data_IF_604964841011
#
_entry.id   IF_604964841011
#
_cell.length_a   1.000
_cell.length_b   1.000
_cell.length_c   1.000
_cell.angle_alpha   90.00
_cell.angle_beta   90.00
_cell.angle_gamma   90.00
#
_symmetry.space_group_name_H-M   'P 1'
#
loop_
_entity.id
_entity.type
_entity.pdbx_description
1 polymer ?
#
# COMPACT_ATOMS: atom_id res chain seq x y z
N UNK A 1 -8.65 5.35 -24.88
CA UNK A 1 -9.29 6.11 -24.31
C UNK A 1 -7.95 6.85 -23.56
N UNK A 2 -8.46 8.09 -23.08
CA UNK A 2 -6.98 9.11 -22.42
C UNK A 2 -7.25 9.09 -20.90
N UNK A 3 -7.96 8.57 -20.66
CA UNK A 3 -8.23 8.82 -18.79
C UNK A 3 -8.93 7.71 -18.50
N UNK A 4 -7.90 6.40 -18.05
CA UNK A 4 -8.56 5.30 -17.27
C UNK A 4 -8.00 4.75 -16.44
N UNK A 5 -8.30 3.93 -15.54
CA UNK A 5 -7.91 2.77 -14.71
C UNK A 5 -7.47 1.62 -15.67
N UNK A 6 -6.34 0.53 -14.91
CA UNK A 6 -5.94 -0.78 -15.28
C UNK A 6 -6.45 -2.16 -14.06
N UNK A 7 -6.83 -3.09 -14.21
CA UNK A 7 -6.30 -3.88 -13.20
C UNK A 7 -5.61 -4.99 -13.49
N UNK A 8 -4.59 -5.29 -13.78
CA UNK A 8 -3.79 -7.13 -14.45
C UNK A 8 -3.80 -8.00 -13.19
N UNK A 9 -4.07 -9.30 -13.54
CA UNK A 9 -3.82 -10.37 -12.44
C UNK A 9 -3.05 -11.07 -13.73
N UNK A 10 -1.98 -11.90 -12.92
CA UNK A 10 -1.29 -13.15 -13.42
C UNK A 10 -1.44 -14.18 -12.36
N UNK A 11 -0.47 -15.33 -12.49
CA UNK A 11 -0.43 -15.98 -11.48
C UNK A 11 0.52 -15.77 -10.00
N UNK A 12 1.78 -14.70 -10.36
CA UNK A 12 2.54 -13.99 -9.80
C UNK A 12 1.98 -13.11 -8.61
N UNK A 13 1.09 -11.89 -9.28
CA UNK A 13 1.14 -10.31 -8.87
C UNK A 13 -0.36 -9.88 -9.44
N UNK A 14 -0.60 -9.07 -9.00
CA UNK A 14 -2.05 -8.09 -9.28
C UNK A 14 -1.24 -6.61 -9.68
N UNK A 15 -1.45 -6.14 -11.15
CA UNK A 15 -0.59 -4.67 -11.43
C UNK A 15 -1.84 -3.93 -11.61
N UNK A 16 -1.99 -2.62 -11.28
CA UNK A 16 -2.74 -1.55 -11.22
C UNK A 16 -2.85 -0.14 -11.22
N UNK A 17 -3.30 0.89 -11.81
CA UNK A 17 -2.39 1.82 -11.55
C UNK A 17 -3.87 2.86 -12.79
N UNK A 18 -3.50 3.87 -12.68
CA UNK A 18 -4.45 5.11 -13.58
C UNK A 18 -3.63 5.66 -14.88
N UNK A 19 -4.16 6.07 -15.66
CA UNK A 19 -3.66 6.92 -16.87
C UNK A 19 -4.56 8.05 -16.95
N UNK A 20 -3.95 8.94 -17.07
CA UNK A 20 -4.71 9.99 -17.12
C UNK A 20 -3.62 11.26 -18.28
N UNK A 21 -4.37 11.69 -19.43
CA UNK A 21 -4.00 11.98 -20.63
C UNK A 21 -2.82 11.18 -21.25
N UNK A 22 -3.25 9.83 -21.36
CA UNK A 22 -2.56 8.82 -22.48
C UNK A 22 -1.36 8.65 -21.57
N UNK A 23 -1.20 9.18 -19.96
CA UNK A 23 0.22 9.00 -19.35
C UNK A 23 -0.17 7.93 -17.94
N UNK A 24 0.77 7.24 -17.88
CA UNK A 24 0.76 6.89 -16.46
C UNK A 24 0.89 7.64 -15.05
N UNK A 25 -0.35 7.52 -14.10
CA UNK A 25 -0.75 8.81 -13.49
C UNK A 25 0.13 8.11 -12.01
N UNK A 26 -0.27 6.85 -12.20
CA UNK A 26 0.12 5.96 -10.67
C UNK A 26 0.32 4.64 -11.06
N UNK A 27 1.14 3.65 -10.60
CA UNK A 27 1.10 2.45 -10.84
C UNK A 27 1.83 1.67 -9.09
N UNK A 28 1.12 0.47 -9.31
CA UNK A 28 0.88 -0.88 -7.87
C UNK A 28 1.63 -1.65 -8.58
N UNK A 29 1.95 -2.44 -7.86
CA UNK A 29 2.84 -3.86 -8.13
C UNK A 29 2.23 -4.53 -6.79
N UNK A 30 1.43 -5.23 -6.81
CA UNK A 30 0.93 -6.48 -5.29
C UNK A 30 1.63 -7.83 -5.98
N UNK A 31 2.60 -8.03 -5.71
CA UNK A 31 3.13 -9.78 -5.61
C UNK A 31 2.15 -10.62 -4.87
N UNK A 32 2.11 -11.69 -5.36
CA UNK A 32 1.29 -12.56 -4.32
C UNK A 32 2.43 -13.77 -3.62
N UNK A 33 2.47 -13.01 -1.97
CA UNK A 33 2.85 -13.73 -1.09
C UNK A 33 2.92 -14.70 -0.48
N UNK A 34 3.57 -15.33 0.47
CA UNK A 34 2.97 -16.33 1.13
C UNK A 34 2.16 -15.97 2.61
N UNK A 35 2.53 -14.72 2.65
CA UNK A 35 1.96 -14.18 3.75
C UNK A 35 1.33 -12.40 3.40
N UNK A 36 0.29 -11.71 3.75
CA UNK A 36 0.04 -10.47 3.51
C UNK A 36 -0.37 -9.85 5.13
N UNK A 37 0.17 -8.77 4.70
CA UNK A 37 -0.35 -7.83 5.90
C UNK A 37 -1.95 -7.77 6.29
N UNK A 38 -2.78 -7.67 6.34
CA UNK A 38 -4.46 -8.17 6.84
C UNK A 38 -5.22 -9.43 7.29
N UNK A 39 -4.21 -10.15 6.68
CA UNK A 39 -4.81 -11.93 6.46
C UNK A 39 -4.81 -12.19 7.90
N UNK A 40 -5.57 -13.04 8.39
CA UNK A 40 -6.16 -13.31 9.68
C UNK A 40 -6.00 -15.04 9.55
N UNK A 41 -5.71 -15.74 10.14
CA UNK A 41 -5.09 -16.74 10.60
C UNK A 41 -6.12 -17.82 11.60
N UNK A 42 -6.48 -18.70 11.52
CA UNK A 42 -6.35 -19.35 12.93
C UNK A 42 -5.07 -20.44 13.11
N UNK A 43 -4.14 -20.18 14.06
CA UNK A 43 -3.05 -20.59 14.40
C UNK A 43 -3.04 -21.11 15.20
N UNK A 44 -2.03 -22.22 15.71
CA UNK A 44 -1.21 -23.03 16.89
C UNK A 44 0.09 -22.24 17.54
N UNK A 45 -0.61 -22.34 18.67
CA UNK A 45 0.84 -21.82 19.40
C UNK A 45 2.02 -22.87 19.31
N UNK A 46 3.11 -23.06 19.27
CA UNK A 46 3.97 -23.79 19.13
C UNK A 46 5.48 -23.81 20.16
N UNK A 47 5.41 -22.49 20.24
CA UNK A 47 6.41 -22.28 21.31
C UNK A 47 6.62 -20.99 22.26
N UNK A 48 6.77 -20.84 23.10
CA UNK A 48 7.23 -19.60 23.85
C UNK A 48 8.46 -19.48 24.41
N UNK A 49 9.34 -18.21 23.95
CA UNK A 49 10.72 -17.80 24.23
C UNK A 49 10.53 -16.54 24.85
N UNK A 50 11.08 -16.79 26.30
CA UNK A 50 11.22 -15.98 27.35
C UNK A 50 11.85 -14.90 27.15
N UNK A 51 13.39 -15.51 26.73
CA UNK A 51 14.05 -14.12 26.42
C UNK A 51 13.89 -13.11 25.36
N UNK A 52 13.25 -13.22 24.19
CA UNK A 52 12.12 -12.41 23.10
C UNK A 52 11.32 -12.00 23.33
N UNK A 53 10.35 -12.55 24.68
CA UNK A 53 9.31 -11.79 25.11
C UNK A 53 8.00 -12.61 23.81
N UNK A 54 8.26 -13.16 23.45
CA UNK A 54 7.18 -13.55 22.13
C UNK A 54 6.73 -15.33 22.58
N UNK A 55 5.62 -15.31 21.42
CA UNK A 55 5.70 -16.82 21.27
C UNK A 55 5.39 -16.92 19.80
N UNK A 56 5.95 -17.77 19.53
CA UNK A 56 5.91 -18.49 17.93
C UNK A 56 4.46 -19.43 17.50
N UNK A 57 3.92 -19.04 16.84
CA UNK A 57 2.33 -19.80 15.93
C UNK A 57 2.40 -20.28 14.76
N UNK A 58 2.13 -21.24 14.75
CA UNK A 58 2.25 -22.16 13.44
C UNK A 58 1.09 -21.14 12.19
N UNK A 59 1.16 -20.62 11.13
CA UNK A 59 0.23 -20.06 10.13
C UNK A 59 -0.13 -20.70 9.11
N UNK A 60 1.13 -21.80 8.56
CA UNK A 60 0.94 -22.42 7.13
C UNK A 60 2.12 -23.33 7.57
N UNK A 61 2.01 -25.06 6.96
CA UNK A 61 2.46 -25.40 6.80
C UNK A 61 4.09 -25.77 7.57
N UNK A 62 4.51 -25.72 8.52
CA UNK A 62 5.61 -24.83 9.34
C UNK A 62 5.97 -23.78 8.97
N UNK A 63 5.02 -22.75 8.51
CA UNK A 63 5.83 -21.40 8.43
C UNK A 63 5.08 -20.68 9.66
N UNK A 64 6.14 -19.85 10.78
CA UNK A 64 5.36 -19.49 11.99
C UNK A 64 5.42 -17.85 11.70
N UNK A 65 4.53 -17.82 12.66
CA UNK A 65 4.78 -15.91 12.59
C UNK A 65 4.76 -15.63 14.24
N UNK A 66 5.72 -14.53 14.64
CA UNK A 66 5.91 -13.64 15.71
C UNK A 66 5.08 -12.97 16.45
N UNK A 67 4.59 -13.69 17.39
CA UNK A 67 3.79 -12.88 18.57
C UNK A 67 4.66 -12.26 19.86
N UNK A 68 4.49 -11.13 19.78
CA UNK A 68 5.04 -10.80 20.88
C UNK A 68 3.96 -10.84 21.84
N UNK A 69 4.70 -10.52 23.07
CA UNK A 69 3.54 -10.44 24.29
C UNK A 69 2.72 -9.62 24.84
N UNK A 70 3.20 -8.48 23.99
CA UNK A 70 2.11 -6.94 24.23
C UNK A 70 0.90 -7.14 23.18
N UNK A 71 1.26 -7.93 22.31
CA UNK A 71 0.44 -8.17 21.41
C UNK A 71 -0.44 -9.81 21.69
N UNK A 72 -1.01 -10.08 22.72
CA UNK A 72 -1.51 -11.06 23.32
C UNK A 72 -3.00 -10.55 24.24
N UNK A 73 -3.65 -11.42 23.92
CA UNK A 73 -4.85 -11.07 24.36
C UNK A 73 -5.22 -11.99 25.43
N UNK A 74 -5.68 -11.96 27.00
CA UNK A 74 -5.17 -12.85 27.88
C UNK A 74 -4.70 -13.58 27.88
N UNK A 75 -4.24 -14.75 29.10
CA UNK A 75 -3.29 -15.74 29.03
C UNK A 75 -3.39 -16.90 27.78
N UNK A 76 -2.35 -17.01 27.06
CA UNK A 76 -1.54 -17.78 25.91
C UNK A 76 -1.01 -18.83 27.22
N UNK A 77 -0.68 -20.12 25.91
CA UNK A 77 -0.02 -21.36 26.40
C UNK A 77 0.30 -22.05 25.10
N UNK A 78 1.29 -22.77 25.24
CA UNK A 78 1.86 -23.68 23.83
C UNK A 78 0.84 -24.65 23.95
N UNK A 79 0.48 -25.00 22.82
CA UNK A 79 -0.38 -25.64 22.36
C UNK A 79 -2.25 -25.25 21.97
N UNK A 80 -2.18 -23.76 22.79
CA UNK A 80 -3.95 -22.87 22.61
C UNK A 80 -3.59 -22.93 20.95
N UNK A 81 -4.89 -22.68 20.25
CA UNK A 81 -5.44 -22.15 18.95
C UNK A 81 -5.72 -21.11 19.41
N UNK A 82 -5.34 -20.40 18.97
CA UNK A 82 -5.71 -18.25 18.83
C UNK A 82 -5.99 -18.24 17.32
N UNK A 83 -6.57 -16.88 16.98
CA UNK A 83 -7.03 -15.98 15.97
C UNK A 83 -5.39 -14.75 16.56
N UNK A 84 -4.95 -14.79 15.02
CA UNK A 84 -3.89 -13.64 14.60
C UNK A 84 -3.86 -12.69 13.35
N UNK A 85 -3.76 -11.56 13.16
CA UNK A 85 -3.77 -11.08 12.10
C UNK A 85 -2.13 -10.44 11.58
N UNK A 86 -1.80 -11.03 10.86
CA UNK A 86 -0.33 -10.61 10.46
C UNK A 86 -0.17 -8.78 10.29
N UNK A 87 0.16 -8.33 10.73
CA UNK A 87 0.32 -6.67 11.01
C UNK A 87 2.00 -6.04 10.21
N UNK A 88 2.57 -6.56 9.76
CA UNK A 88 4.42 -6.68 9.53
C UNK A 88 4.65 -7.69 8.56
N UNK A 89 5.23 -7.95 7.59
CA UNK A 89 5.83 -8.89 6.49
C UNK A 89 7.41 -8.32 7.12
N UNK A 90 8.73 -9.13 7.35
CA UNK A 90 9.98 -9.04 7.59
C UNK A 90 10.76 -9.10 6.28
N UNK A 91 12.04 -8.80 6.08
CA UNK A 91 12.97 -8.95 5.11
C UNK A 91 13.38 -10.27 5.18
N UNK A 92 13.67 -11.34 4.34
CA UNK A 92 14.27 -12.39 4.10
C UNK A 92 13.10 -13.06 4.59
N UNK A 93 13.84 -14.54 5.22
CA UNK A 93 12.95 -15.60 5.71
C UNK A 93 12.24 -15.46 7.15
N UNK A 94 12.49 -14.26 7.26
CA UNK A 94 12.25 -13.81 9.00
C UNK A 94 10.59 -13.45 9.22
N UNK A 95 10.06 -14.66 10.32
CA UNK A 95 8.74 -14.88 10.57
C UNK A 95 8.37 -13.26 10.45
N UNK A 96 7.06 -13.34 9.75
CA UNK A 96 5.79 -12.41 9.84
C UNK A 96 5.73 -11.93 11.60
N UNK A 97 5.35 -10.77 11.69
CA UNK A 97 5.02 -10.41 12.90
C UNK A 97 3.16 -10.30 12.93
N UNK A 98 2.84 -11.06 13.70
CA UNK A 98 1.61 -11.12 13.57
C UNK A 98 0.73 -10.65 15.86
N UNK A 99 -0.28 -10.19 15.74
CA UNK A 99 -1.47 -10.22 16.79
C UNK A 99 -2.44 -10.75 16.95
N UNK A 100 -2.90 -10.65 18.22
CA UNK A 100 -4.09 -11.23 18.51
C UNK A 100 -5.40 -10.02 17.94
N UNK A 101 -4.98 -8.94 18.35
CA UNK A 101 -5.62 -7.87 18.19
C UNK A 101 -5.96 -7.85 16.51
N UNK A 102 -6.90 -8.46 15.99
CA UNK A 102 -7.41 -8.58 14.76
C UNK A 102 -8.62 -7.84 14.04
N UNK A 103 -8.62 -6.92 12.84
CA UNK A 103 -9.88 -6.19 12.58
C UNK A 103 -10.06 -6.55 10.99
N UNK A 104 -11.20 -6.54 10.82
CA UNK A 104 -11.79 -6.48 9.18
C UNK A 104 -12.35 -5.79 8.72
N UNK A 105 -12.13 -4.57 7.29
CA UNK A 105 -12.05 -3.28 7.36
C UNK A 105 -12.66 -3.33 5.60
N UNK A 106 -14.34 -2.95 5.00
CA UNK A 106 -14.33 -2.60 4.44
C UNK A 106 -14.58 -0.97 3.93
N UNK A 107 -14.95 -0.57 2.60
CA UNK A 107 -14.90 0.72 1.74
C UNK A 107 -15.07 1.64 3.42
N UNK A 108 -16.32 1.36 4.17
CA UNK A 108 -16.97 2.31 4.71
C UNK A 108 -16.49 2.33 6.52
N UNK A 109 -16.21 0.92 6.95
CA UNK A 109 -15.95 0.67 8.76
C UNK A 109 -14.79 -0.18 8.53
N UNK A 110 -14.02 -0.16 9.68
CA UNK A 110 -13.60 -1.33 10.29
C UNK A 110 -13.88 -1.75 11.78
N UNK A 111 -14.40 -2.82 11.72
CA UNK A 111 -14.34 -3.44 13.13
C UNK A 111 -13.14 -4.76 13.56
N UNK A 112 -13.04 -3.99 14.86
CA UNK A 112 -11.84 -4.67 15.30
C UNK A 112 -12.24 -5.46 16.81
N UNK A 113 -11.43 -6.94 16.77
CA UNK A 113 -11.74 -7.62 17.88
C UNK A 113 -10.95 -7.30 18.73
N UNK A 114 -11.76 -6.27 20.17
CA UNK A 114 -11.03 -5.70 21.44
C UNK A 114 -12.23 -6.38 22.23
N UNK A 115 -12.01 -6.65 23.42
CA UNK A 115 -12.47 -6.25 24.33
C UNK A 115 -13.38 -5.49 24.99
N UNK A 116 -13.85 -4.46 24.52
CA UNK A 116 -14.27 -2.94 24.57
C UNK A 116 -15.31 -3.05 23.19
N UNK A 117 -16.35 -2.32 24.02
CA UNK A 117 -17.60 -2.04 22.59
C UNK A 117 -17.07 -0.19 22.61
N UNK A 118 -16.30 -0.12 21.98
CA UNK A 118 -16.31 1.13 21.53
C UNK A 118 -16.51 1.77 20.14
N UNK A 119 -17.30 2.98 19.68
CA UNK A 119 -16.91 3.63 18.45
C UNK A 119 -16.52 4.63 18.48
N UNK A 120 -14.87 4.27 17.33
CA UNK A 120 -14.26 5.66 16.99
C UNK A 120 -14.47 6.04 15.40
N UNK A 121 -14.46 7.60 15.66
CA UNK A 121 -15.13 8.89 14.78
C UNK A 121 -13.64 9.54 14.59
N UNK A 122 -12.85 9.40 13.34
CA UNK A 122 -11.57 10.15 13.04
C UNK A 122 -12.22 11.69 13.60
N UNK A 123 -11.27 12.12 13.84
CA UNK A 123 -11.17 14.04 13.38
C UNK A 123 -11.63 14.24 12.54
N UNK A 124 -11.70 13.84 11.30
CA UNK A 124 -12.35 14.79 10.17
C UNK A 124 -13.17 14.29 10.07
N UNK A 125 -13.99 13.11 10.92
CA UNK A 125 -15.24 13.10 10.43
C UNK A 125 -16.21 13.80 11.49
N UNK A 126 -15.45 14.00 12.22
CA UNK A 126 -16.36 15.06 13.64
C UNK A 126 -17.45 16.14 13.45
N UNK A 127 -17.24 16.70 12.45
CA UNK A 127 -18.21 17.72 11.58
C UNK A 127 -19.27 16.77 11.08
N UNK A 128 -19.25 15.87 10.93
CA UNK A 128 -20.33 15.06 10.51
C UNK A 128 -21.73 14.65 11.16
N UNK A 129 -22.56 14.81 11.12
CA UNK A 129 -23.69 14.52 11.96
C UNK A 129 -23.90 12.98 11.48
N UNK A 130 -22.85 11.93 12.43
CA UNK A 130 -23.34 10.91 12.15
C UNK A 130 -24.52 10.56 13.35
N UNK A 131 -25.40 9.66 13.02
CA UNK A 131 -26.24 9.01 14.02
C UNK A 131 -25.47 7.95 14.83
N UNK A 132 -25.09 8.80 15.86
CA UNK A 132 -23.94 7.67 16.69
C UNK A 132 -24.97 6.49 17.21
N UNK A 133 -26.41 6.84 17.78
CA UNK A 133 -27.04 6.04 18.28
C UNK A 133 -27.52 5.07 17.88
N UNK A 134 -28.05 4.87 15.85
CA UNK A 134 -28.43 3.95 15.40
C UNK A 134 -26.97 3.04 15.20
N UNK A 135 -26.00 3.17 15.36
CA UNK A 135 -24.85 2.55 15.59
C UNK A 135 -24.40 1.81 16.61
N UNK A 136 -24.66 2.57 17.31
CA UNK A 136 -25.04 1.44 19.26
C UNK A 136 -25.83 0.71 19.17
N UNK A 137 -27.08 0.73 18.42
CA UNK A 137 -28.01 -0.25 18.34
C UNK A 137 -27.87 -1.50 17.47
N UNK A 138 -26.35 -1.43 16.40
CA UNK A 138 -25.83 -2.54 16.34
C UNK A 138 -25.61 -3.23 17.45
N UNK A 139 -26.10 -4.33 18.22
CA UNK A 139 -25.35 -4.90 19.26
C UNK A 139 -24.11 -5.81 18.42
N UNK A 140 -22.94 -5.45 19.45
CA UNK A 140 -21.58 -5.78 18.59
C UNK A 140 -20.62 -5.95 20.12
N UNK A 141 -19.98 -7.35 20.30
CA UNK A 141 -19.29 -7.37 20.95
C UNK A 141 -17.26 -6.58 20.64
N UNK A 142 -17.73 -5.65 19.35
CA UNK A 142 -16.63 -5.23 18.82
C UNK A 142 -16.10 -3.80 18.68
N UNK A 143 -15.40 -3.31 18.91
CA UNK A 143 -14.71 -2.17 18.63
C UNK A 143 -15.37 -1.70 17.08
N UNK A 144 -16.08 -0.92 16.74
CA UNK A 144 -16.15 -0.14 15.43
C UNK A 144 -15.56 1.42 14.80
N UNK A 145 -14.94 1.48 14.01
CA UNK A 145 -14.19 2.90 14.04
C UNK A 145 -14.59 2.66 12.41
N UNK A 146 -15.29 4.20 12.11
CA UNK A 146 -15.57 4.78 10.95
C UNK A 146 -14.84 5.06 10.11
N UNK A 147 -14.38 5.17 8.86
CA UNK A 147 -13.33 5.32 7.66
C UNK A 147 -13.73 6.60 7.21
N UNK A 148 -13.15 7.49 6.72
CA UNK A 148 -13.08 8.72 6.29
C UNK A 148 -14.21 8.46 4.96
N UNK A 149 -14.13 7.51 4.50
CA UNK A 149 -15.46 7.34 3.21
C UNK A 149 -17.04 7.30 3.49
N UNK A 150 -16.85 7.29 5.15
CA UNK A 150 -18.47 6.83 5.59
C UNK A 150 -19.21 8.04 5.66
N UNK A 151 -18.54 9.08 5.10
CA UNK A 151 -19.16 10.51 4.60
C UNK A 151 -19.88 10.72 3.52
N UNK A 152 -19.29 10.07 2.50
CA UNK A 152 -19.59 9.73 0.86
C UNK A 152 -21.04 8.88 1.11
N UNK A 153 -21.74 8.20 2.00
CA UNK A 153 -22.87 6.88 1.78
C UNK A 153 -23.80 7.84 2.39
N UNK A 154 -24.92 7.54 1.97
CA UNK A 154 -26.09 7.30 3.31
C UNK A 154 -25.91 6.71 4.36
N UNK A 155 -26.77 7.25 5.37
CA UNK A 155 -26.91 5.92 6.51
C UNK A 155 -27.66 4.43 6.78
N UNK A 156 -28.29 4.71 5.64
CA UNK A 156 -28.38 3.11 5.55
C UNK A 156 -27.57 2.14 4.75
N UNK A 157 -26.98 2.88 4.21
CA UNK A 157 -25.65 2.25 3.90
C UNK A 157 -24.90 2.05 4.49
N UNK A 158 -24.38 2.58 5.26
CA UNK A 158 -23.17 2.68 6.60
C UNK A 158 -23.86 1.34 7.02
N UNK A 159 -25.07 1.97 8.03
CA UNK A 159 -25.46 0.50 8.60
C UNK A 159 -25.12 -0.65 8.36
N UNK A 160 -25.61 -1.17 6.85
CA UNK A 160 -25.62 -2.10 6.39
C UNK A 160 -24.36 -2.92 5.98
N UNK A 161 -23.27 -1.79 5.73
CA UNK A 161 -22.09 -2.07 5.50
C UNK A 161 -21.28 -3.04 7.04
N UNK A 162 -21.81 -1.70 8.53
CA UNK A 162 -21.21 -2.59 9.41
C UNK A 162 -22.04 -3.51 10.14
N UNK A 163 -22.94 -3.90 9.84
CA UNK A 163 -23.72 -4.97 10.24
C UNK A 163 -23.15 -6.10 9.31
N UNK A 164 -22.58 -5.94 8.02
CA UNK A 164 -22.47 -7.08 7.20
C UNK A 164 -20.81 -7.70 8.34
N UNK A 165 -19.95 -6.10 8.20
CA UNK A 165 -18.87 -6.62 9.06
C UNK A 165 -18.90 -7.26 10.42
N UNK A 166 -19.72 -7.05 10.94
CA UNK A 166 -20.10 -7.20 12.35
C UNK A 166 -20.38 -8.69 12.31
N UNK A 167 -21.27 -9.28 11.53
CA UNK A 167 -21.42 -10.93 11.29
C UNK A 167 -20.49 -11.65 10.74
N UNK A 168 -19.47 -11.16 9.92
CA UNK A 168 -18.61 -11.45 9.45
C UNK A 168 -17.21 -11.44 10.25
N UNK A 169 -16.99 -10.58 11.34
CA UNK A 169 -16.24 -10.93 12.22
C UNK A 169 -17.01 -11.65 13.42
N UNK A 170 -18.13 -12.19 13.72
CA UNK A 170 -18.77 -13.15 14.41
C UNK A 170 -18.48 -14.63 13.67
N UNK A 171 -18.78 -14.66 12.80
CA UNK A 171 -18.47 -16.17 12.06
C UNK A 171 -16.71 -16.47 12.13
N UNK A 172 -16.01 -15.39 12.26
CA UNK A 172 -14.48 -15.45 12.21
C UNK A 172 -14.26 -16.11 13.49
N UNK A 173 -14.93 -15.73 14.57
CA UNK A 173 -14.87 -15.70 16.04
C UNK A 173 -15.24 -17.14 16.20
N UNK A 174 -16.52 -17.43 15.88
CA UNK A 174 -17.22 -18.62 16.51
C UNK A 174 -16.36 -19.85 15.40
N UNK A 175 -15.51 -19.56 14.76
CA UNK A 175 -14.74 -20.50 13.94
C UNK A 175 -13.06 -20.71 14.18
N UNK A 176 -13.06 -20.78 16.03
CA UNK A 176 -12.33 -20.83 16.73
C UNK A 176 -12.16 -22.51 16.80
N UNK A 177 -12.65 -22.89 17.53
CA UNK A 177 -12.99 -24.14 17.81
C UNK A 177 -12.92 -25.85 16.42
N UNK A 178 -13.16 -25.28 15.12
CA UNK A 178 -13.21 -25.79 13.90
C UNK A 178 -11.64 -26.28 13.25
N UNK A 179 -11.92 -27.23 12.55
CA UNK A 179 -10.53 -27.73 12.18
C UNK A 179 -10.54 -27.68 10.68
N UNK A 180 -9.27 -27.73 9.95
CA UNK A 180 -7.93 -27.90 10.24
C UNK A 180 -7.46 -26.27 11.04
N UNK A 181 -6.46 -26.78 11.49
CA UNK A 181 -5.31 -25.53 11.95
C UNK A 181 -3.73 -26.34 11.83
N UNK A 182 -3.33 -24.97 11.46
CA UNK A 182 -3.38 -23.74 10.79
C UNK A 182 -4.24 -23.70 9.45
N UNK A 183 -5.05 -22.88 9.83
CA UNK A 183 -5.45 -22.16 8.45
C UNK A 183 -5.90 -20.78 8.31
N UNK A 184 -5.70 -19.96 7.45
CA UNK A 184 -6.06 -18.93 6.70
C UNK A 184 -7.58 -18.78 6.35
N UNK A 185 -8.06 -17.52 7.70
CA UNK A 185 -9.88 -17.25 7.97
C UNK A 185 -10.22 -16.18 6.66
N UNK A 186 -9.53 -15.15 6.64
CA UNK A 186 -9.56 -13.86 6.22
C UNK A 186 -8.33 -13.83 5.32
N UNK A 187 -8.93 -13.11 4.53
CA UNK A 187 -7.70 -12.45 3.25
C UNK A 187 -8.24 -11.29 2.97
N UNK A 188 -7.18 -10.46 2.89
CA UNK A 188 -7.39 -8.50 2.59
C UNK A 188 -7.72 -8.61 1.42
N UNK A 189 -8.68 -8.44 0.97
CA UNK A 189 -8.77 -8.45 -0.55
C UNK A 189 -9.05 -6.36 -1.02
N UNK A 190 -9.64 -6.01 -0.12
CA UNK A 190 -10.21 -4.73 -0.34
C UNK A 190 -9.39 -3.48 -1.00
N UNK A 191 -8.37 -3.82 -1.39
CA UNK A 191 -7.47 -2.55 -1.69
C UNK A 191 -7.53 -2.15 -3.21
N UNK A 192 -8.31 -3.05 -4.06
CA UNK A 192 -9.14 -2.92 -5.61
C UNK A 192 -10.32 -2.42 -5.35
N UNK A 193 -10.96 -2.46 -4.68
CA UNK A 193 -12.13 -1.71 -4.35
C UNK A 193 -11.68 -0.69 -3.65
N UNK A 194 -11.11 -0.13 -2.55
CA UNK A 194 -11.00 1.24 -2.15
C UNK A 194 -10.45 1.83 -3.61
N UNK A 195 -8.79 1.47 -4.03
CA UNK A 195 -8.71 2.06 -5.53
C UNK A 195 -9.96 2.64 -6.51
N UNK A 196 -10.78 1.26 -6.74
CA UNK A 196 -11.58 1.68 -7.69
C UNK A 196 -12.87 3.05 -6.85
N UNK A 197 -12.79 2.81 -5.79
CA UNK A 197 -14.24 4.04 -5.28
C UNK A 197 -13.29 5.17 -5.07
N UNK A 198 -11.85 5.29 -5.23
CA UNK A 198 -11.26 6.66 -4.83
C UNK A 198 -10.97 7.51 -6.48
N UNK A 199 -11.28 6.57 -7.32
CA UNK A 199 -11.53 6.72 -8.62
C UNK A 199 -12.67 6.78 -9.38
N UNK A 200 -13.61 6.89 -8.51
CA UNK A 200 -15.39 6.30 -9.57
C UNK A 200 -15.21 7.32 -10.83
N UNK A 201 -14.93 7.83 -11.04
CA UNK A 201 -15.17 8.59 -12.07
C UNK A 201 -14.48 8.03 -13.42
N UNK A 202 -13.22 7.48 -13.67
CA UNK A 202 -12.92 6.69 -14.26
C UNK A 202 -12.95 5.38 -15.21
N UNK A 203 -13.30 5.06 -16.06
CA UNK A 203 -13.48 3.74 -16.57
C UNK A 203 -11.95 2.82 -16.04
N UNK A 204 -12.41 1.40 -15.88
CA UNK A 204 -11.51 0.47 -15.66
C UNK A 204 -11.41 -0.69 -16.67
N UNK A 205 -10.39 -0.98 -17.25
CA UNK A 205 -10.34 -2.32 -18.07
C UNK A 205 -9.52 -3.25 -17.03
N UNK A 206 -9.73 -4.58 -16.84
CA UNK A 206 -9.53 -5.93 -16.13
C UNK A 206 -9.47 -6.90 -16.74
N UNK A 207 -8.15 -8.18 -16.78
CA UNK A 207 -8.56 -9.17 -17.43
C UNK A 207 -8.55 -10.06 -16.95
N UNK A 208 -9.17 -10.01 -15.18
CA UNK A 208 -9.73 -11.13 -14.44
C UNK A 208 -10.95 -11.48 -14.52
N UNK A 209 -11.61 -12.32 -14.74
CA UNK A 209 -13.53 -12.66 -14.69
C UNK A 209 -13.93 -12.55 -13.74
N UNK A 210 -12.86 -13.28 -12.65
CA UNK A 210 -13.75 -13.29 -11.13
C UNK A 210 -13.81 -12.24 -10.61
N UNK A 211 -12.35 -11.22 -10.66
CA UNK A 211 -12.75 -9.37 -10.01
C UNK A 211 -13.35 -8.86 -10.80
N UNK A 212 -13.81 -9.04 -12.27
CA UNK A 212 -14.94 -8.60 -12.82
C UNK A 212 -16.05 -8.46 -12.79
N UNK A 213 -16.54 -9.97 -12.15
CA UNK A 213 -18.04 -9.87 -11.83
C UNK A 213 -18.51 -9.91 -10.21
N UNK A 214 -17.36 -10.05 -9.38
CA UNK A 214 -17.20 -8.74 -8.15
C UNK A 214 -17.35 -7.76 -7.95
N UNK A 215 -16.38 -6.82 -9.01
CA UNK A 215 -16.48 -5.50 -8.58
C UNK A 215 -18.17 -4.99 -9.58
N UNK A 216 -18.73 -6.08 -10.77
CA UNK A 216 -20.18 -5.83 -11.03
C UNK A 216 -21.02 -5.75 -9.85
N UNK A 217 -20.60 -6.88 -9.16
CA UNK A 217 -21.69 -7.17 -8.14
C UNK A 217 -21.83 -6.14 -6.98
N UNK A 218 -20.66 -5.38 -6.72
CA UNK A 218 -20.56 -4.62 -5.83
C UNK A 218 -21.06 -3.16 -6.35
N UNK A 219 -22.30 -3.20 -5.49
CA UNK A 219 -23.20 -1.41 -6.00
C UNK A 219 -22.69 -0.17 -5.45
N UNK A 220 -21.25 -0.66 -4.57
CA UNK A 220 -21.08 1.00 -4.35
C UNK A 220 -19.57 1.29 -5.40
N UNK A 221 -19.63 0.21 -6.39
CA UNK A 221 -18.54 0.94 -7.77
C UNK A 221 -19.30 1.48 -8.69
N UNK A 222 -18.85 2.86 -9.16
CA UNK A 222 -19.52 3.13 -9.98
C UNK A 222 -18.98 3.16 -10.95
N UNK A 223 -17.31 2.68 -11.33
CA UNK A 223 -16.95 2.81 -12.52
C UNK A 223 -17.54 2.13 -13.49
N UNK A 224 -17.23 2.60 -14.81
CA UNK A 224 -17.64 1.82 -15.89
C UNK A 224 -16.41 0.79 -16.49
N UNK A 225 -17.06 -0.72 -16.12
CA UNK A 225 -15.90 -1.89 -16.31
C UNK A 225 -15.95 -2.36 -17.69
N UNK A 226 -14.71 -2.59 -18.30
CA UNK A 226 -14.23 -3.35 -19.43
C UNK A 226 -13.37 -4.46 -19.02
N UNK A 227 -13.90 -5.69 -19.49
CA UNK A 227 -13.49 -7.13 -19.40
C UNK A 227 -12.56 -7.00 -20.52
N UNK A 228 -11.36 -7.71 -20.48
CA UNK A 228 -10.93 -7.80 -21.71
C UNK A 228 -10.02 -8.93 -21.43
N UNK A 229 -9.43 -9.81 -21.01
CA UNK A 229 -8.67 -11.04 -20.90
C UNK A 229 -7.52 -11.24 -21.77
N UNK A 230 -7.22 -10.75 -22.70
CA UNK A 230 -5.61 -10.49 -23.30
C UNK A 230 -5.32 -9.25 -22.85
N UNK A 231 -6.12 -8.28 -21.77
CA UNK A 231 -5.15 -6.78 -22.22
C UNK A 231 -4.44 -7.00 -21.15
N UNK A 232 -2.85 -6.66 -21.44
CA UNK A 232 -1.79 -6.11 -20.79
C UNK A 232 -1.02 -5.43 -20.49
N UNK A 233 -0.65 -4.41 -19.12
CA UNK A 233 -0.40 -2.99 -19.40
C UNK A 233 1.00 -2.72 -20.49
N UNK A 234 1.81 -4.23 -20.03
CA UNK A 234 3.27 -4.04 -20.75
C UNK A 234 2.81 -4.10 -22.13
N UNK A 235 1.64 -3.92 -22.43
CA UNK A 235 1.64 -4.05 -24.14
C UNK A 235 0.04 -3.00 -24.48
N UNK A 236 -0.02 -2.22 -23.32
CA UNK A 236 -0.74 -1.04 -23.64
C UNK A 236 -0.27 -0.14 -24.30
N UNK A 237 -0.95 0.55 -25.43
CA UNK A 237 -0.65 1.96 -26.49
C UNK A 237 0.22 2.67 -25.41
N UNK A 238 -0.24 3.24 -24.81
CA UNK A 238 -0.15 4.48 -24.01
C UNK A 238 0.85 4.53 -22.79
N UNK A 239 1.36 3.52 -22.04
CA UNK A 239 1.94 3.14 -20.72
C UNK A 239 2.91 2.03 -21.07
N UNK A 240 2.76 1.25 -22.24
CA UNK A 240 3.53 0.02 -21.87
C UNK A 240 4.76 0.16 -22.09
N UNK A 241 5.75 0.62 -22.85
CA UNK A 241 6.94 1.29 -22.96
C UNK A 241 7.67 1.67 -21.62
N UNK A 242 6.83 2.59 -20.77
CA UNK A 242 7.14 3.02 -19.77
C UNK A 242 7.47 2.11 -18.43
N UNK A 243 6.34 1.34 -18.24
CA UNK A 243 6.11 0.08 -17.31
C UNK A 243 7.33 -0.75 -17.79
N UNK A 244 7.54 -0.94 -18.98
CA UNK A 244 8.87 -1.93 -19.54
C UNK A 244 10.25 -1.28 -19.12
N UNK A 245 9.77 -0.29 -19.10
CA UNK A 245 10.87 0.82 -18.54
C UNK A 245 11.62 0.41 -17.19
N UNK A 246 10.51 0.52 -16.19
CA UNK A 246 10.54 0.63 -15.01
C UNK A 246 11.36 -0.80 -14.02
N UNK A 247 12.12 -1.56 -14.73
CA UNK A 247 12.60 -2.88 -15.05
C UNK A 247 13.78 -2.65 -14.94
N UNK A 248 14.28 -1.54 -15.74
CA UNK A 248 15.66 -1.33 -16.61
C UNK A 248 16.52 -0.11 -15.09
N UNK A 249 17.71 -0.08 -14.99
CA UNK A 249 18.42 0.18 -14.35
C UNK A 249 18.92 2.20 -14.61
N UNK A 250 18.87 2.20 -15.71
CA UNK A 250 18.65 3.53 -16.45
C UNK A 250 17.27 3.85 -17.13
N UNK A 251 17.04 5.55 -16.54
CA UNK A 251 15.93 5.86 -16.94
C UNK A 251 16.52 7.02 -18.17
N UNK A 252 16.29 7.32 -19.29
CA UNK A 252 16.42 8.35 -20.14
C UNK A 252 15.16 9.11 -20.74
N UNK A 253 15.39 10.32 -20.29
CA UNK A 253 14.56 11.54 -20.41
C UNK A 253 15.04 12.96 -21.09
N UNK A 254 15.04 12.83 -22.48
CA UNK A 254 15.33 13.68 -23.17
C UNK A 254 17.22 13.68 -23.69
N UNK A 255 17.90 14.54 -23.01
CA UNK A 255 19.28 14.79 -22.73
C UNK A 255 19.88 14.75 -21.34
N UNK A 256 18.77 13.68 -20.31
CA UNK A 256 19.40 13.20 -19.04
C UNK A 256 19.09 12.00 -19.12
N UNK A 257 20.05 11.38 -18.01
CA UNK A 257 20.24 10.16 -17.94
C UNK A 257 20.04 10.08 -15.94
N UNK A 258 19.30 9.15 -15.50
CA UNK A 258 18.97 8.38 -14.03
C UNK A 258 19.30 7.33 -14.18
N UNK A 259 20.42 7.11 -13.56
CA UNK A 259 20.54 5.00 -13.12
C UNK A 259 20.25 5.29 -11.74
N UNK A 260 19.36 4.00 -11.76
CA UNK A 260 18.81 3.73 -10.28
C UNK A 260 19.50 2.21 -10.12
N UNK A 261 20.37 2.31 -8.45
CA UNK A 261 21.00 0.87 -8.34
C UNK A 261 20.70 0.95 -6.69
N UNK A 262 20.20 -0.17 -6.62
CA UNK A 262 19.39 -0.67 -5.14
C UNK A 262 20.36 -1.59 -5.13
N UNK A 263 20.76 -1.54 -3.59
CA UNK A 263 21.76 -1.96 -2.87
C UNK A 263 21.50 -2.36 -1.46
N UNK A 264 22.19 -3.44 -0.85
CA UNK A 264 21.07 -4.42 0.15
C UNK A 264 20.87 -3.44 1.14
N UNK A 265 21.95 -2.32 1.72
CA UNK A 265 21.34 -1.52 2.62
C UNK A 265 20.63 0.01 2.01
N UNK A 266 20.60 0.99 0.89
CA UNK A 266 20.09 1.63 0.33
C UNK A 266 20.25 1.26 -1.06
N UNK A 267 19.51 2.65 -1.87
CA UNK A 267 19.01 3.09 -3.48
C UNK A 267 20.22 4.14 -3.29
N UNK A 268 20.90 3.74 -4.46
CA UNK A 268 21.73 4.89 -5.28
C UNK A 268 20.84 5.37 -6.48
N UNK A 269 20.53 6.85 -6.69
CA UNK A 269 20.34 7.62 -8.17
C UNK A 269 21.48 8.37 -8.46
N UNK A 270 21.65 8.28 -9.73
CA UNK A 270 23.04 9.23 -10.64
C UNK A 270 22.53 10.07 -11.46
N UNK A 271 22.42 11.37 -11.36
CA UNK A 271 21.92 11.97 -12.46
C UNK A 271 22.72 12.25 -13.34
N UNK A 272 22.84 12.35 -14.96
CA UNK A 272 23.62 12.75 -15.59
C UNK A 272 23.41 13.23 -16.70
N UNK A 273 24.15 14.64 -17.74
CA UNK A 273 23.59 14.87 -18.76
C UNK A 273 23.97 14.40 -20.00
N UNK A 274 23.48 13.84 -21.12
CA UNK A 274 24.44 14.05 -22.04
C UNK A 274 24.88 15.12 -22.94
N UNK A 275 24.71 16.09 -22.69
CA UNK A 275 25.10 17.35 -23.82
C UNK A 275 26.33 17.91 -23.00
N UNK A 276 27.49 17.90 -23.50
CA UNK A 276 28.94 18.59 -23.54
C UNK A 276 28.58 19.86 -23.58
N UNK A 277 27.85 20.83 -22.51
CA UNK A 277 28.39 22.72 -22.36
C UNK A 277 29.55 23.43 -22.20
N UNK A 278 29.62 23.91 -22.48
CA UNK A 278 30.81 25.31 -22.58
C UNK A 278 30.72 25.68 -20.59
N UNK A 279 31.78 25.76 -20.50
CA UNK A 279 31.57 26.30 -18.68
C UNK A 279 30.79 27.28 -18.23
N UNK A 280 30.59 28.31 -19.22
CA UNK A 280 29.20 29.33 -18.72
C UNK A 280 27.91 29.11 -18.84
N UNK A 281 27.50 27.95 -19.37
CA UNK A 281 26.37 27.39 -19.07
C UNK A 281 26.24 26.69 -18.11
N UNK A 282 27.07 25.33 -18.37
CA UNK A 282 27.33 24.62 -17.25
C UNK A 282 26.14 24.57 -15.85
N UNK A 283 26.11 25.79 -15.07
CA UNK A 283 25.56 26.00 -13.75
C UNK A 283 23.73 26.25 -14.18
N UNK A 284 24.02 26.98 -15.44
CA UNK A 284 21.88 26.81 -15.35
C UNK A 284 21.46 25.82 -15.85
N UNK A 285 22.50 25.04 -16.66
CA UNK A 285 22.24 23.98 -17.10
C UNK A 285 21.99 22.85 -16.11
N UNK A 286 22.53 22.84 -15.10
CA UNK A 286 22.84 21.72 -14.27
C UNK A 286 21.32 21.90 -13.59
N UNK A 287 20.96 23.07 -12.81
CA UNK A 287 19.80 23.59 -12.07
C UNK A 287 18.55 22.76 -13.40
N UNK A 288 18.72 23.47 -14.33
CA UNK A 288 17.26 23.07 -15.24
C UNK A 288 17.29 21.29 -15.40
N UNK A 289 18.45 20.77 -15.75
CA UNK A 289 18.33 19.07 -15.43
C UNK A 289 18.10 18.56 -14.28
N UNK A 290 18.43 19.36 -13.19
CA UNK A 290 18.17 18.69 -11.76
C UNK A 290 16.51 18.60 -11.11
N UNK A 291 16.04 19.82 -12.01
CA UNK A 291 14.35 20.08 -11.82
C UNK A 291 13.62 19.17 -12.33
N UNK A 292 14.09 18.67 -13.85
CA UNK A 292 13.60 17.52 -15.02
C UNK A 292 13.55 16.36 -13.79
N UNK A 293 14.76 15.90 -13.55
CA UNK A 293 15.45 14.91 -13.23
C UNK A 293 14.39 14.49 -11.98
N UNK A 294 14.66 15.45 -10.84
CA UNK A 294 13.47 15.15 -10.01
C UNK A 294 12.03 14.60 -9.45
N UNK A 295 11.40 15.32 -10.62
CA UNK A 295 10.33 14.81 -10.85
C UNK A 295 10.05 13.60 -11.60
N UNK A 296 10.71 12.75 -12.05
CA UNK A 296 10.76 11.55 -12.97
C UNK A 296 11.85 10.74 -11.43
N UNK A 297 12.43 11.11 -10.82
CA UNK A 297 12.92 10.30 -9.65
C UNK A 297 11.61 10.45 -8.31
N UNK A 298 11.13 10.69 -8.52
CA UNK A 298 10.07 11.08 -7.27
C UNK A 298 9.06 9.77 -8.06
N UNK A 299 8.69 10.13 -9.22
CA UNK A 299 7.96 9.31 -10.14
C UNK A 299 7.97 7.63 -10.27
N UNK A 300 9.73 7.33 -10.44
CA UNK A 300 10.32 6.31 -10.17
C UNK A 300 10.47 5.73 -9.42
N UNK A 301 10.89 6.06 -7.96
CA UNK A 301 11.14 5.38 -6.39
C UNK A 301 9.44 5.55 -6.53
N UNK A 302 8.29 5.98 -6.45
CA UNK A 302 6.82 5.42 -6.44
C UNK A 302 6.33 4.38 -6.72
N UNK A 303 6.72 4.28 -8.57
CA UNK A 303 6.42 3.00 -9.24
C UNK A 303 7.41 2.24 -9.32
N UNK A 304 8.09 1.85 -8.87
CA UNK A 304 8.93 0.83 -8.50
C UNK A 304 9.26 0.03 -6.90
N UNK A 305 8.49 0.82 -6.46
CA UNK A 305 7.98 0.69 -4.89
C UNK A 305 9.01 0.37 -4.11
N UNK A 306 10.30 1.35 -4.82
CA UNK A 306 11.49 2.03 -3.50
C UNK A 306 11.29 2.52 -2.71
N UNK A 307 11.67 1.54 -1.30
CA UNK A 307 11.52 1.95 0.12
C UNK A 307 13.02 2.35 0.92
N UNK A 308 13.03 2.84 2.13
CA UNK A 308 14.05 3.09 2.79
C UNK A 308 14.96 4.30 2.60
N UNK A 309 16.64 3.90 2.37
CA UNK A 309 17.25 4.95 2.55
C UNK A 309 17.62 5.48 0.84
N UNK A 310 17.32 6.35 0.43
CA UNK A 310 17.51 6.77 -0.85
C UNK A 310 18.41 7.83 -1.02
N UNK A 311 19.81 7.38 -1.63
CA UNK A 311 20.88 9.04 -1.83
C UNK A 311 21.24 9.16 -3.47
N UNK A 312 20.37 10.44 -3.94
CA UNK A 312 20.28 11.07 -4.74
C UNK A 312 21.60 11.62 -5.01
N UNK A 313 22.74 11.28 -6.25
CA UNK A 313 23.75 12.27 -6.53
C UNK A 313 23.20 13.31 -7.83
N UNK A 314 23.08 14.62 -7.63
CA UNK A 314 22.55 15.53 -8.42
C UNK A 314 24.00 16.37 -9.11
N UNK A 315 23.31 16.59 -10.31
CA UNK A 315 24.72 17.86 -11.02
C UNK A 315 24.91 18.65 -10.24
N UNK A 316 26.37 18.92 -9.91
CA UNK A 316 26.74 19.74 -9.11
C UNK A 316 26.16 20.97 -9.92
N UNK A 317 25.77 21.63 -8.37
CA UNK A 317 25.09 23.03 -8.49
C UNK A 317 25.67 24.32 -7.18
N UNK A 318 25.80 25.75 -7.54
CA UNK A 318 25.83 26.24 -6.03
C UNK A 318 25.08 26.35 -5.21
N UNK A 319 25.33 26.99 -3.94
CA UNK A 319 24.19 26.79 -3.04
C UNK A 319 22.58 27.88 -3.55
N UNK A 320 22.87 28.69 -4.19
CA UNK A 320 21.76 29.14 -4.14
C UNK A 320 20.39 28.24 -5.63
N UNK A 321 20.97 27.14 -6.68
CA UNK A 321 20.55 26.54 -7.30
C UNK A 321 20.05 25.56 -6.13
N UNK A 322 20.82 24.80 -4.95
CA UNK A 322 20.46 24.10 -4.80
C UNK A 322 19.16 24.02 -3.67
N UNK A 323 18.85 25.28 -3.12
CA UNK A 323 18.26 25.95 -2.22
C UNK A 323 16.77 26.14 -3.38
N UNK A 324 16.73 26.17 -4.96
CA UNK A 324 15.57 26.58 -5.78
C UNK A 324 15.02 24.64 -5.83
N UNK A 325 15.97 23.66 -5.67
CA UNK A 325 15.64 22.46 -5.89
C UNK A 325 14.80 21.86 -5.21
N UNK A 326 15.38 22.69 -3.41
CA UNK A 326 14.67 21.76 -2.42
C UNK A 326 13.35 22.58 -1.95
N UNK A 327 12.91 24.28 -2.58
CA UNK A 327 11.67 24.15 -2.89
C UNK A 327 10.82 23.42 -3.42
N UNK A 328 10.99 23.67 -4.98
CA UNK A 328 10.62 22.51 -5.92
C UNK A 328 10.36 21.50 -5.45
N UNK A 329 11.01 20.71 -4.47
CA UNK A 329 10.70 19.33 -3.92
C UNK A 329 9.95 18.83 -3.16
N UNK A 330 9.27 20.43 -2.46
CA UNK A 330 8.27 20.57 -1.29
C UNK A 330 7.05 20.54 -2.39
N UNK A 331 6.99 20.98 -3.34
CA UNK A 331 5.60 21.40 -4.16
C UNK A 331 5.49 20.12 -4.92
N UNK A 332 6.29 19.20 -5.61
CA UNK A 332 6.43 17.78 -6.02
C UNK A 332 5.07 16.99 -5.50
N UNK A 333 3.91 16.41 -6.57
CA UNK A 333 2.91 15.69 -5.91
C UNK A 333 3.63 14.45 -5.49
N UNK A 334 3.65 13.92 -4.32
CA UNK A 334 3.65 12.42 -4.01
C UNK A 334 2.60 11.29 -4.58
N UNK A 335 2.72 10.25 -5.34
CA UNK A 335 1.76 9.65 -6.04
C UNK A 335 1.43 8.35 -5.13
N UNK A 336 2.16 8.14 -4.08
CA UNK A 336 1.73 6.99 -3.36
C UNK A 336 1.12 7.68 -1.58
N UNK A 337 0.30 6.60 -1.01
CA UNK A 337 -0.05 6.95 0.52
C UNK A 337 1.42 6.50 1.70
N UNK A 338 2.04 6.34 1.38
CA UNK A 338 3.57 6.39 1.97
C UNK A 338 4.53 7.87 2.31
N UNK A 339 5.17 7.31 3.74
CA UNK A 339 5.90 8.44 4.52
C UNK A 339 6.90 8.53 3.68
N UNK A 340 7.24 10.00 2.99
CA UNK A 340 8.30 9.92 2.49
C UNK A 340 8.98 11.49 3.60
N UNK A 341 10.05 11.72 3.82
CA UNK A 341 11.00 12.55 4.71
C UNK A 341 11.79 13.02 3.28
N UNK A 342 12.24 14.46 3.28
CA UNK A 342 13.76 15.07 2.37
C UNK A 342 14.41 15.41 3.39
N UNK A 343 15.71 15.34 3.84
CA UNK A 343 16.21 15.80 4.42
C UNK A 343 17.42 16.95 4.43
N UNK A 344 17.56 16.67 2.90
CA UNK A 344 18.72 18.03 1.92
C UNK A 344 19.64 17.46 1.97
N UNK A 345 20.63 18.30 1.19
CA UNK A 345 21.65 18.25 0.82
C UNK A 345 22.87 17.98 2.15
N UNK A 346 23.24 16.78 2.13
CA UNK A 346 24.80 16.28 2.55
C UNK A 346 25.45 17.73 2.48
N UNK A 347 26.93 17.55 3.57
CA UNK A 347 27.96 18.04 3.53
C UNK A 347 28.70 17.66 1.96
N UNK A 348 28.84 16.37 1.37
CA UNK A 348 29.71 16.19 0.11
C UNK A 348 28.29 16.13 -0.95
N UNK A 349 27.37 17.02 -0.85
CA UNK A 349 26.85 17.48 -2.07
C UNK A 349 25.60 16.43 -2.04
N UNK A 350 25.45 15.38 -1.61
CA UNK A 350 24.11 14.69 -1.90
C UNK A 350 23.02 14.50 -1.53
N UNK A 351 21.84 14.19 -2.13
CA UNK A 351 20.62 14.78 -1.46
C UNK A 351 19.91 12.90 -0.65
N UNK A 352 19.24 13.78 0.53
CA UNK A 352 19.01 12.71 1.30
C UNK A 352 16.83 12.30 1.35
N UNK A 353 16.81 11.36 0.94
CA UNK A 353 15.11 10.53 1.23
C UNK A 353 15.32 9.80 1.74
N UNK A 354 14.06 9.60 2.55
CA UNK A 354 13.87 8.29 3.25
C UNK A 354 12.37 7.81 2.77
N UNK A 355 11.93 6.83 2.07
CA UNK A 355 10.65 6.96 2.30
C UNK A 355 10.27 5.36 2.77
N UNK A 356 8.60 5.10 3.63
CA UNK A 356 8.41 4.09 4.49
C UNK A 356 8.45 3.00 3.64
N UNK A 357 8.94 2.09 4.44
CA UNK A 357 8.83 0.48 3.22
C UNK A 357 7.68 0.13 3.85
N UNK A 358 6.74 -0.42 2.95
CA UNK A 358 5.40 -0.96 2.85
C UNK A 358 4.73 -1.51 4.65
N UNK A 359 3.63 -0.87 4.93
CA UNK A 359 3.40 -1.57 6.38
C UNK A 359 2.54 -2.75 6.12
#
# INVERSE_FOLDING_TARGET
MNNYLFIYKDEEKIEYGKVLDSQLSSYFVKKFCNFEIGDIYRARVVKKVDALQCFFVELKNGKNGFLDFKDTVGQVRVGDVIFVEIYKINAGDKAPNVSMNFSISSIFSVISYKNREDIFISKKLKEHNFNIEKIRNIKSNFSIKLRTKSVDCDEDTLLNDIRKNVEKMQEIVDSLNNLPVPKLIYKKENFLEDFLFENEKYPCILNDKELYKSFKDNKFLKNELKYDEEYSPKYDYNIGVYIEGLIKKTVEIDDINIVIEKTEALTVIDVNSKKKTSEINKSKNALSVNLIAIEEIIRQISFRDISGIIIVDFINMKTKDKEILEEKIKEIQIFDNKIWNFHGFTKLGLYEITRQRGK
#
